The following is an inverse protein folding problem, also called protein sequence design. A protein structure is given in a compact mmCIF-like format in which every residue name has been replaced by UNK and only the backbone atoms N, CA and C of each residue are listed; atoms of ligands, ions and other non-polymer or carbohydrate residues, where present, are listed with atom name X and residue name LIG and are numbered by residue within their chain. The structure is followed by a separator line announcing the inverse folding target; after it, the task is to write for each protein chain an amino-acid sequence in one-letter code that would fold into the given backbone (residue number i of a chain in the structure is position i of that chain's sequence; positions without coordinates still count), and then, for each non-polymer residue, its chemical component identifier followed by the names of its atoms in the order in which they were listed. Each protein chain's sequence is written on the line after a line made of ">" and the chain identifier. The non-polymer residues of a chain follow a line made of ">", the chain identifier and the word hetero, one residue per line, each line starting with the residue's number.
data_IF_755219312312
#
_entry.id   IF_755219312312
#
_cell.length_a   1.000
_cell.length_b   1.000
_cell.length_c   1.000
_cell.angle_alpha   90.00
_cell.angle_beta   90.00
_cell.angle_gamma   90.00
#
_symmetry.space_group_name_H-M   'P 1'
#
loop_
_entity.id
_entity.type
_entity.pdbx_description
1 polymer ?
#
# COMPACT_ATOMS: atom_id res chain seq x y z
N UNK A 1 5.85 -13.73 -54.85
CA UNK A 1 6.26 -12.40 -54.77
C UNK A 1 5.20 -11.97 -53.82
N UNK A 2 3.66 -12.04 -54.28
CA UNK A 2 2.53 -11.82 -53.26
C UNK A 2 2.56 -12.23 -51.99
N UNK A 3 2.28 -13.85 -52.17
CA UNK A 3 2.17 -14.93 -50.85
C UNK A 3 3.10 -14.35 -49.61
N UNK A 4 4.53 -13.83 -50.09
CA UNK A 4 5.47 -13.83 -49.01
C UNK A 4 5.07 -12.77 -48.35
N UNK A 5 4.85 -11.45 -49.20
CA UNK A 5 4.22 -10.15 -48.69
C UNK A 5 3.02 -10.67 -47.50
N UNK A 6 1.71 -11.45 -47.71
CA UNK A 6 0.65 -11.69 -47.37
C UNK A 6 1.48 -12.41 -46.05
N UNK A 7 2.52 -13.43 -45.78
CA UNK A 7 3.13 -14.15 -44.69
C UNK A 7 3.55 -13.28 -43.69
N UNK A 8 4.60 -12.46 -44.27
CA UNK A 8 5.47 -10.90 -43.79
C UNK A 8 3.95 -10.11 -42.75
N UNK A 9 3.27 -10.12 -43.34
CA UNK A 9 2.16 -9.20 -43.04
C UNK A 9 1.24 -9.63 -41.56
N UNK A 10 0.78 -10.88 -42.10
CA UNK A 10 0.28 -12.13 -40.54
C UNK A 10 1.15 -11.78 -39.34
N UNK A 11 2.56 -12.17 -40.02
CA UNK A 11 3.23 -12.28 -38.76
C UNK A 11 3.78 -11.45 -37.86
N UNK A 12 3.77 -9.63 -38.57
CA UNK A 12 3.55 -8.55 -37.87
C UNK A 12 2.60 -8.27 -37.15
N UNK A 13 1.37 -8.97 -37.72
CA UNK A 13 -0.26 -8.73 -36.90
C UNK A 13 -0.25 -9.46 -35.44
N UNK A 14 0.20 -10.68 -35.80
CA UNK A 14 0.26 -11.69 -34.97
C UNK A 14 1.58 -11.27 -33.27
N UNK A 15 2.72 -10.88 -34.23
CA UNK A 15 3.84 -9.96 -33.20
C UNK A 15 3.71 -9.02 -32.35
N UNK A 16 2.61 -8.30 -33.27
CA UNK A 16 1.95 -6.95 -32.41
C UNK A 16 0.85 -7.09 -31.52
N UNK A 17 -0.10 -8.05 -31.68
CA UNK A 17 -1.25 -8.11 -30.84
C UNK A 17 -0.75 -9.41 -29.61
N UNK A 18 0.38 -10.03 -29.64
CA UNK A 18 1.01 -10.34 -28.16
C UNK A 18 1.65 -9.32 -27.49
N UNK A 19 1.95 -8.90 -28.19
CA UNK A 19 2.92 -7.67 -27.52
C UNK A 19 1.58 -6.51 -26.83
N UNK A 20 0.97 -6.26 -27.28
CA UNK A 20 -0.13 -5.50 -26.97
C UNK A 20 -0.95 -6.42 -25.96
N UNK A 21 -1.34 -7.59 -25.88
CA UNK A 21 -2.05 -8.35 -25.11
C UNK A 21 -0.81 -8.53 -23.93
N UNK A 22 0.34 -8.53 -23.73
CA UNK A 22 1.23 -8.75 -22.39
C UNK A 22 1.64 -7.73 -21.81
N UNK A 23 1.30 -5.96 -23.05
CA UNK A 23 1.56 -4.46 -22.23
C UNK A 23 -0.02 -4.49 -21.50
N UNK A 24 -1.14 -5.11 -22.00
CA UNK A 24 -2.25 -4.54 -21.38
C UNK A 24 -3.13 -5.81 -20.61
N UNK A 25 -1.87 -6.72 -20.21
CA UNK A 25 -2.04 -7.15 -18.66
C UNK A 25 -1.24 -6.49 -17.74
N UNK A 26 -1.86 -5.25 -17.79
CA UNK A 26 -1.36 -4.55 -16.49
C UNK A 26 -1.65 -5.03 -15.10
N UNK A 27 -0.95 -4.62 -14.03
CA UNK A 27 -1.30 -5.36 -12.96
C UNK A 27 -2.59 -4.97 -12.55
N UNK A 28 -3.39 -6.65 -12.43
CA UNK A 28 -4.42 -6.70 -11.65
C UNK A 28 -4.07 -7.45 -10.74
N UNK A 29 -3.30 -6.35 -9.69
CA UNK A 29 -2.97 -6.87 -8.67
C UNK A 29 -4.18 -6.97 -7.73
N UNK A 30 -5.48 -8.07 -7.46
CA UNK A 30 -6.40 -8.39 -7.14
C UNK A 30 -5.54 -8.55 -5.88
N UNK A 31 -5.31 -7.09 -4.84
CA UNK A 31 -5.29 -7.41 -3.52
C UNK A 31 -6.29 -7.73 -2.66
N UNK A 32 -5.98 -8.82 -1.73
CA UNK A 32 -6.47 -9.95 -1.14
C UNK A 32 -7.67 -9.03 -0.54
N UNK A 33 -7.45 -7.74 -0.35
CA UNK A 33 -8.31 -7.40 0.24
C UNK A 33 -8.45 -5.88 -0.90
N UNK A 34 -9.55 -5.64 -1.63
CA UNK A 34 -9.80 -4.71 -2.37
C UNK A 34 -9.74 -3.23 -1.25
N UNK A 35 -9.33 -2.22 -1.80
CA UNK A 35 -10.20 -1.17 -1.37
C UNK A 35 -11.63 -0.41 -1.44
N UNK A 36 -11.62 0.08 -0.54
CA UNK A 36 -12.80 0.78 -0.61
C UNK A 36 -13.33 2.31 -0.66
N UNK A 37 -14.34 3.20 -1.17
CA UNK A 37 -14.49 4.22 -1.45
C UNK A 37 -13.45 5.36 -1.00
N UNK A 38 -13.93 4.89 0.89
CA UNK A 38 -12.91 5.86 1.64
C UNK A 38 -11.46 5.59 1.75
N UNK A 39 -10.87 4.12 1.10
CA UNK A 39 -9.43 4.37 1.34
C UNK A 39 -8.73 5.29 0.69
N UNK A 40 -7.98 6.18 1.99
CA UNK A 40 -6.83 6.77 0.59
C UNK A 40 -5.86 6.07 0.80
N UNK A 41 -4.86 5.11 0.92
CA UNK A 41 -3.55 3.99 1.04
C UNK A 41 -3.92 2.72 1.31
N UNK A 42 -3.23 2.19 0.52
CA UNK A 42 -3.15 0.46 0.96
C UNK A 42 -2.16 0.18 0.89
N UNK A 43 -1.74 -0.23 2.14
CA UNK A 43 -0.12 -1.38 2.01
C UNK A 43 -0.42 -3.00 2.00
N UNK A 44 0.75 -3.55 1.35
CA UNK A 44 1.21 -5.38 1.60
C UNK A 44 -0.20 -5.82 0.39
N UNK A 45 -0.62 -6.94 0.37
CA UNK A 45 -1.79 -7.42 -0.27
C UNK A 45 -3.42 -6.63 0.44
N UNK A 46 -3.38 -5.06 0.54
CA UNK A 46 -4.41 -4.66 1.15
C UNK A 46 -4.68 -4.97 2.54
N UNK A 47 -3.86 -5.63 3.21
CA UNK A 47 -4.23 -5.99 4.33
C UNK A 47 -4.05 -5.51 5.01
N UNK A 48 -3.48 -4.06 4.94
CA UNK A 48 -3.46 -2.49 6.02
C UNK A 48 -4.15 -1.61 4.34
N UNK A 49 -4.88 -0.90 5.55
CA UNK A 49 -5.71 0.75 4.24
C UNK A 49 -5.52 1.86 5.45
N UNK A 50 -5.30 2.63 5.19
CA UNK A 50 -5.71 4.02 5.50
C UNK A 50 -6.88 4.82 5.06
N UNK A 51 -7.90 4.77 5.81
CA UNK A 51 -9.23 4.89 5.42
C UNK A 51 -9.41 6.73 6.17
N UNK A 52 -10.83 7.20 5.45
CA UNK A 52 -11.36 8.67 6.04
C UNK A 52 -12.61 7.89 6.99
N UNK A 53 -12.13 8.54 8.34
CA UNK A 53 -12.89 7.93 9.03
C UNK A 53 -14.29 8.58 9.85
N UNK A 54 -14.56 9.77 8.89
CA UNK A 54 -15.86 9.87 9.03
C UNK A 54 -15.92 11.54 8.99
N UNK A 55 -16.94 12.70 9.73
CA UNK A 55 -17.38 13.89 9.46
C UNK A 55 -16.35 14.86 9.03
N UNK A 56 -15.11 14.47 10.63
CA UNK A 56 -13.68 15.40 10.38
C UNK A 56 -12.64 14.88 9.90
N UNK A 57 -13.35 13.60 8.90
CA UNK A 57 -12.07 13.25 7.80
C UNK A 57 -11.07 12.82 9.21
N UNK A 58 -10.71 11.83 10.22
CA UNK A 58 -9.32 11.62 10.60
C UNK A 58 -9.39 10.26 10.05
N UNK A 59 -7.85 10.67 9.52
CA UNK A 59 -7.14 9.29 8.87
C UNK A 59 -6.83 8.05 9.92
N UNK A 60 -7.66 6.68 9.84
CA UNK A 60 -7.58 5.41 10.35
C UNK A 60 -6.83 4.16 9.75
N UNK A 61 -6.29 3.79 10.65
CA UNK A 61 -4.90 2.93 10.00
C UNK A 61 -6.47 1.32 10.15
N UNK A 62 -6.54 0.44 9.40
CA UNK A 62 -6.79 -0.36 9.60
C UNK A 62 -6.50 -1.44 9.19
N UNK A 63 -6.68 -2.50 9.84
CA UNK A 63 -6.02 -3.85 9.45
C UNK A 63 -7.15 -4.85 9.74
N UNK A 64 -7.13 -5.89 8.28
CA UNK A 64 -8.14 -7.32 8.05
C UNK A 64 -7.49 -8.27 8.98
N UNK A 65 -6.52 -8.08 9.69
CA UNK A 65 -5.67 -9.09 10.71
C UNK A 65 -6.45 -9.68 11.90
N UNK A 66 -6.64 -7.87 12.49
CA UNK A 66 -6.83 -8.09 13.53
C UNK A 66 -8.41 -8.08 14.26
N UNK A 67 -8.47 -8.10 15.39
CA UNK A 67 -9.58 -8.10 15.79
C UNK A 67 -10.14 -6.58 15.89
N UNK A 68 -11.81 -6.81 15.10
CA UNK A 68 -12.57 -5.16 15.11
C UNK A 68 -12.47 -4.32 16.37
N UNK A 69 -11.97 -4.89 17.53
CA UNK A 69 -12.16 -4.30 18.61
C UNK A 69 -10.38 -3.74 19.41
N UNK A 70 -9.99 -4.30 18.76
CA UNK A 70 -8.15 -3.35 18.30
C UNK A 70 -8.19 -2.63 17.08
N UNK A 71 -8.60 -1.91 16.93
CA UNK A 71 -8.45 -0.74 16.13
C UNK A 71 -6.64 -0.45 15.91
N UNK A 72 -5.89 -0.63 14.69
CA UNK A 72 -4.95 -0.43 14.32
C UNK A 72 -4.24 0.80 15.40
N UNK A 73 -4.42 1.76 14.63
CA UNK A 73 -4.39 3.05 15.20
C UNK A 73 -5.15 4.28 14.96
N UNK A 74 -6.25 4.71 15.59
CA UNK A 74 -7.17 6.19 15.49
C UNK A 74 -6.57 6.94 14.93
N UNK A 75 -7.45 8.16 14.31
CA UNK A 75 -6.66 9.55 14.53
C UNK A 75 -5.11 9.34 13.90
N UNK A 76 -4.51 9.06 12.70
CA UNK A 76 -3.14 9.47 12.01
C UNK A 76 -2.94 10.40 11.91
N UNK A 77 -2.19 10.90 12.68
CA UNK A 77 -2.01 12.57 12.37
C UNK A 77 -0.98 12.74 11.25
N UNK A 78 -0.42 11.54 11.08
CA UNK A 78 1.02 11.32 10.07
C UNK A 78 1.86 10.22 9.66
N UNK A 79 2.03 9.94 8.37
CA UNK A 79 2.80 9.04 7.88
C UNK A 79 3.69 9.00 6.95
N UNK A 80 4.67 7.97 6.91
CA UNK A 80 5.93 8.22 5.43
C UNK A 80 6.36 6.37 5.43
N UNK A 81 6.21 6.63 3.92
CA UNK A 81 6.45 5.24 3.49
C UNK A 81 7.85 5.00 3.34
N UNK A 82 8.56 4.47 3.25
CA UNK A 82 10.44 4.27 3.43
C UNK A 82 10.53 2.84 2.44
N UNK A 83 10.97 2.90 1.63
CA UNK A 83 10.88 1.54 1.01
C UNK A 83 9.30 0.53 1.08
N UNK A 84 9.53 -0.62 1.59
CA UNK A 84 8.49 -1.47 2.44
C UNK A 84 7.96 -1.09 3.35
N UNK A 85 8.78 -0.11 4.26
CA UNK A 85 7.96 -0.34 6.00
C UNK A 85 7.22 1.25 5.76
N UNK A 86 6.19 1.45 6.64
CA UNK A 86 5.10 2.63 6.69
C UNK A 86 5.45 2.96 8.17
N UNK A 87 5.75 4.35 8.30
CA UNK A 87 5.54 4.65 9.52
C UNK A 87 4.54 5.34 9.91
N UNK A 88 3.69 5.11 10.60
CA UNK A 88 2.64 5.76 10.90
C UNK A 88 2.53 6.49 12.71
N UNK A 89 2.44 7.64 12.67
CA UNK A 89 2.13 8.33 13.79
C UNK A 89 0.86 8.67 14.20
N UNK A 90 -0.05 8.02 15.27
CA UNK A 90 -1.09 8.50 15.79
C UNK A 90 -0.82 9.26 16.91
N UNK A 91 -2.80 9.32 17.35
CA UNK A 91 -2.63 10.46 18.49
C UNK A 91 -2.23 9.58 19.73
N UNK A 92 -2.33 7.89 19.71
CA UNK A 92 -2.09 7.28 20.58
C UNK A 92 -0.51 6.48 20.58
N UNK A 93 -0.26 6.11 19.70
CA UNK A 93 0.88 5.23 19.56
C UNK A 93 1.61 5.61 18.13
N UNK A 94 2.36 4.47 17.85
CA UNK A 94 3.51 4.46 16.70
C UNK A 94 3.23 3.50 16.24
N UNK A 95 3.27 3.31 14.56
CA UNK A 95 3.05 2.01 14.19
C UNK A 95 4.20 1.89 12.74
N UNK A 96 4.90 1.10 13.32
CA UNK A 96 5.78 0.46 12.25
C UNK A 96 5.47 -0.90 11.73
N UNK A 97 4.85 -0.83 10.29
CA UNK A 97 4.18 -2.24 9.63
C UNK A 97 5.43 -2.33 7.96
N UNK A 98 5.68 -3.56 7.69
CA UNK A 98 6.12 -4.30 6.81
C UNK A 98 5.55 -4.86 6.19
N UNK A 99 5.31 -3.86 4.27
CA UNK A 99 4.41 -4.15 3.88
C UNK A 99 5.12 -5.30 2.71
N UNK A 100 5.76 -5.83 2.64
CA UNK A 100 6.65 -6.93 2.15
C UNK A 100 5.85 -8.19 2.92
N UNK A 101 5.54 -8.22 4.70
CA UNK A 101 5.57 -9.73 5.35
C UNK A 101 4.10 -9.57 5.88
N UNK A 102 3.40 -8.41 5.88
CA UNK A 102 2.13 -7.64 6.41
C UNK A 102 1.97 -7.99 8.14
N UNK A 103 3.39 -7.79 8.36
CA UNK A 103 3.55 -7.68 9.80
C UNK A 103 3.54 -6.25 10.25
N UNK A 104 3.09 -5.86 11.29
CA UNK A 104 3.40 -4.52 12.30
C UNK A 104 3.54 -4.37 13.68
N UNK A 105 5.06 -3.46 14.25
CA UNK A 105 4.97 -3.27 15.36
C UNK A 105 4.20 -2.03 15.99
N UNK A 106 3.72 -2.12 17.10
CA UNK A 106 3.06 -1.10 17.59
C UNK A 106 3.42 -0.41 18.99
N UNK A 107 3.65 0.28 19.01
CA UNK A 107 4.59 0.78 20.20
C UNK A 107 3.48 2.39 20.55
N UNK A 108 3.37 2.52 22.31
CA UNK A 108 2.93 3.40 22.95
C UNK A 108 4.33 4.69 22.72
N UNK A 109 5.09 4.59 23.50
CA UNK A 109 6.28 5.37 23.28
C UNK A 109 7.23 4.91 21.75
N UNK A 110 7.71 6.16 21.35
CA UNK A 110 8.76 6.26 20.39
C UNK A 110 9.93 5.76 20.85
N UNK A 111 10.31 5.97 22.30
CA UNK A 111 11.60 5.52 22.46
C UNK A 111 11.59 3.78 22.77
N UNK A 112 10.59 3.23 22.54
CA UNK A 112 10.68 1.64 22.28
C UNK A 112 10.52 1.52 21.11
N UNK A 113 11.10 2.14 20.25
CA UNK A 113 11.76 1.65 18.53
C UNK A 113 13.34 1.76 18.69
N UNK A 114 13.46 1.21 17.45
CA UNK A 114 15.21 1.64 17.52
C UNK A 114 15.92 3.22 17.18
N UNK A 115 16.78 3.14 17.31
CA UNK A 115 17.35 4.87 17.13
C UNK A 115 17.08 5.21 15.77
N UNK A 116 17.38 4.34 14.55
CA UNK A 116 16.70 4.87 13.60
C UNK A 116 15.50 5.19 13.08
N UNK A 117 14.60 4.43 13.11
CA UNK A 117 13.13 4.28 13.50
C UNK A 117 12.26 5.61 14.00
N UNK A 118 12.91 5.74 15.62
CA UNK A 118 12.89 7.01 15.83
C UNK A 118 13.41 7.97 15.55
N UNK A 119 14.83 8.34 14.70
CA UNK A 119 14.73 9.45 13.92
C UNK A 119 13.77 9.63 12.81
N UNK A 120 13.01 9.08 12.01
CA UNK A 120 12.11 9.11 11.11
C UNK A 120 10.59 9.29 11.71
N UNK A 121 10.53 8.89 13.39
CA UNK A 121 9.26 9.18 13.82
C UNK A 121 9.10 11.00 14.47
N UNK A 122 10.41 11.08 14.64
CA UNK A 122 10.85 12.70 15.21
C UNK A 122 10.48 13.22 14.10
N UNK A 123 11.04 12.92 12.78
CA UNK A 123 10.80 14.12 11.67
C UNK A 123 8.96 14.01 11.01
N UNK A 124 8.37 13.04 11.69
CA UNK A 124 7.14 12.65 11.30
C UNK A 124 6.02 14.07 12.27
N UNK A 125 6.70 14.07 13.41
CA UNK A 125 6.08 14.67 14.69
C UNK A 125 6.23 16.28 14.46
N UNK A 126 7.80 16.30 13.73
CA UNK A 126 8.24 18.14 13.36
C UNK A 126 7.26 18.83 12.29
N UNK A 127 6.63 17.98 11.58
CA UNK A 127 5.50 18.90 10.61
C UNK A 127 3.93 19.53 10.88
#
# INVERSE_FOLDING_TARGET
>A
MKRRYIIILIAILVTTSTLIFLVSSGDNTKYKYPSGKDTVEYFGDGTFQIFRGGPHDPLILYNHLADPLENAVDNIVSYKIKKNIVYVVGENGFIKLDSSTNTYEQKKRINDFTSKDREIFNKLMEK
#
